data_IF_995950517174
#
_entry.id   IF_995950517174
#
_cell.length_a   1.000
_cell.length_b   1.000
_cell.length_c   1.000
_cell.angle_alpha   90.00
_cell.angle_beta   90.00
_cell.angle_gamma   90.00
#
_symmetry.space_group_name_H-M   'P 1'
#
loop_
_entity.id
_entity.type
_entity.pdbx_description
1 polymer ?
#
# COMPACT_ATOMS: atom_id res chain seq x y z
N UNK A 1 -13.05 -6.74 9.24
CA UNK A 1 -13.25 -6.99 7.36
C UNK A 1 -12.96 -5.13 6.77
N UNK A 2 -11.37 -5.30 6.19
CA UNK A 2 -11.10 -3.95 5.75
C UNK A 2 -12.02 -3.98 4.78
N UNK A 3 -12.96 -2.72 4.63
CA UNK A 3 -13.87 -2.87 3.53
C UNK A 3 -13.35 -2.14 2.17
N UNK A 4 -12.63 -1.63 2.06
CA UNK A 4 -11.17 -0.72 0.59
C UNK A 4 -9.99 -1.03 0.69
N UNK A 5 -9.18 -2.24 0.52
CA UNK A 5 -8.10 -2.83 0.16
C UNK A 5 -8.04 -3.73 -0.94
N UNK A 6 -7.23 -3.22 -2.23
CA UNK A 6 -7.21 -4.21 -3.43
C UNK A 6 -5.45 -4.06 -3.29
N UNK A 7 -5.36 -5.38 -3.41
CA UNK A 7 -3.59 -5.94 -3.81
C UNK A 7 -3.29 -6.01 -5.53
N UNK A 8 -2.06 -5.48 -5.48
CA UNK A 8 -1.64 -5.50 -7.17
C UNK A 8 -1.42 -6.68 -7.46
N UNK A 9 -1.42 -8.05 -7.03
CA UNK A 9 -1.94 -9.14 -7.17
C UNK A 9 -2.03 -10.04 -6.26
N UNK A 10 -2.71 -11.44 -6.51
CA UNK A 10 -3.42 -12.55 -5.46
C UNK A 10 -1.94 -12.96 -4.71
N UNK A 11 -0.67 -13.18 -5.32
CA UNK A 11 0.16 -13.47 -4.75
C UNK A 11 0.64 -12.03 -3.41
N UNK A 12 0.67 -11.25 -3.53
CA UNK A 12 0.86 -10.23 -2.25
C UNK A 12 -0.15 -10.08 -1.37
N UNK A 13 -1.11 -10.58 -1.89
CA UNK A 13 -2.47 -10.95 -0.82
C UNK A 13 -2.37 -11.94 0.23
N UNK A 14 -2.00 -12.97 -0.93
CA UNK A 14 -1.73 -13.96 -0.23
C UNK A 14 -0.50 -14.28 0.64
N UNK A 15 0.57 -13.58 0.12
CA UNK A 15 1.74 -13.04 1.01
C UNK A 15 1.61 -12.47 2.33
N UNK A 16 0.97 -11.40 2.20
CA UNK A 16 0.38 -10.65 3.34
C UNK A 16 -0.58 -11.79 4.74
N UNK A 17 -1.05 -11.94 4.01
CA UNK A 17 -2.00 -12.84 5.08
C UNK A 17 -1.11 -14.09 5.83
N UNK A 18 0.07 -14.56 5.10
CA UNK A 18 0.45 -15.91 5.31
C UNK A 18 0.95 -15.62 6.84
N UNK A 19 1.92 -14.06 6.67
CA UNK A 19 2.84 -13.15 7.86
C UNK A 19 1.64 -13.77 8.95
N UNK A 20 2.68 -13.87 10.27
CA UNK A 20 2.32 -14.03 11.41
C UNK A 20 1.58 -13.04 11.99
N UNK A 21 0.33 -13.01 12.63
CA UNK A 21 -0.32 -11.90 13.18
C UNK A 21 0.69 -10.86 14.17
N UNK A 22 1.81 -11.75 14.94
CA UNK A 22 2.68 -11.09 15.50
C UNK A 22 3.86 -10.65 15.30
N UNK A 23 3.62 -10.96 13.61
CA UNK A 23 4.85 -10.23 12.66
C UNK A 23 5.30 -9.09 12.95
N UNK A 24 6.51 -8.14 12.94
CA UNK A 24 6.37 -6.25 12.95
C UNK A 24 6.19 -5.67 12.11
N UNK A 25 6.09 -6.71 10.42
CA UNK A 25 6.37 -5.99 9.52
C UNK A 25 4.82 -5.98 8.74
N UNK A 26 3.90 -7.09 9.48
CA UNK A 26 2.41 -7.20 9.21
C UNK A 26 2.04 -6.08 10.47
N UNK A 27 2.21 -5.92 11.61
CA UNK A 27 1.86 -4.94 12.01
C UNK A 27 2.01 -3.60 11.87
N UNK A 28 3.00 -2.94 11.44
CA UNK A 28 3.45 -1.71 10.50
C UNK A 28 2.51 -1.62 9.08
N UNK A 29 2.25 -2.88 8.15
CA UNK A 29 1.71 -2.56 7.29
C UNK A 29 -0.06 -2.06 7.86
N UNK A 30 -0.26 -2.82 8.52
CA UNK A 30 -1.93 -2.95 8.95
C UNK A 30 -2.21 -1.20 9.78
N UNK A 31 -0.79 -0.99 10.89
CA UNK A 31 -0.93 0.93 10.91
C UNK A 31 -1.21 1.33 9.82
N UNK A 32 -0.53 1.35 8.63
CA UNK A 32 -0.22 2.23 7.49
C UNK A 32 -1.29 1.83 6.93
N UNK A 33 -1.81 0.71 6.67
CA UNK A 33 -3.14 1.34 6.10
C UNK A 33 -4.88 1.66 6.97
N UNK A 34 -4.68 1.57 8.05
CA UNK A 34 -5.34 2.96 9.44
C UNK A 34 -4.98 4.19 9.32
N UNK A 35 -3.75 4.22 9.15
CA UNK A 35 -3.50 5.95 8.73
C UNK A 35 -3.87 6.31 7.69
N UNK A 36 -3.67 5.88 6.48
CA UNK A 36 -3.73 6.06 4.86
C UNK A 36 -5.39 6.22 4.98
N UNK A 37 -6.19 5.38 6.01
CA UNK A 37 -7.59 5.65 5.74
C UNK A 37 -8.28 6.47 6.77
N UNK A 38 -7.82 6.73 7.77
CA UNK A 38 -8.01 8.18 8.05
C UNK A 38 -7.64 9.45 7.78
N UNK A 39 -6.29 9.34 7.15
CA UNK A 39 -5.80 10.38 6.23
C UNK A 39 -5.14 10.03 5.14
N UNK A 40 -5.09 10.40 4.07
CA UNK A 40 -5.09 9.74 2.16
C UNK A 40 -3.81 10.59 2.43
N UNK A 41 -3.52 11.80 3.11
CA UNK A 41 -2.08 12.36 3.03
C UNK A 41 -1.30 11.78 4.24
N UNK A 42 -1.20 10.82 4.66
CA UNK A 42 -0.19 10.56 5.58
C UNK A 42 0.86 9.73 5.29
N UNK A 43 1.05 9.75 3.92
CA UNK A 43 2.58 9.32 3.16
C UNK A 43 2.88 10.49 2.26
N UNK A 44 3.95 10.45 1.75
CA UNK A 44 4.95 11.13 0.65
C UNK A 44 4.34 11.30 -1.09
N UNK A 45 3.44 12.37 -1.66
CA UNK A 45 3.38 11.96 -2.59
C UNK A 45 4.28 11.76 -3.74
N UNK A 46 4.51 11.01 -4.56
CA UNK A 46 5.00 10.23 -5.61
C UNK A 46 5.55 11.47 -6.55
N UNK A 47 5.83 12.20 -7.06
CA UNK A 47 6.45 13.39 -8.13
C UNK A 47 6.22 12.29 -9.57
N UNK A 48 4.95 12.80 -10.41
CA UNK A 48 4.45 12.17 -11.71
C UNK A 48 6.01 11.96 -12.65
N UNK A 49 6.83 11.99 -12.35
CA UNK A 49 7.91 11.41 -13.39
C UNK A 49 8.68 10.47 -12.57
N UNK A 50 8.42 10.47 -11.86
CA UNK A 50 8.75 8.88 -10.58
C UNK A 50 8.04 7.76 -10.56
N UNK A 51 7.05 8.01 -10.61
CA UNK A 51 5.43 6.88 -11.00
C UNK A 51 6.01 5.91 -11.87
N UNK A 52 6.51 4.50 -11.26
CA UNK A 52 6.90 3.79 -12.65
C UNK A 52 5.84 3.78 -13.68
N UNK A 53 6.54 3.66 -15.05
CA UNK A 53 6.17 3.44 -15.98
C UNK A 53 4.80 2.13 -15.96
N UNK A 54 5.32 0.44 -15.92
CA UNK A 54 4.12 -0.20 -15.85
C UNK A 54 2.80 0.29 -14.74
N UNK A 55 2.85 1.01 -13.61
CA UNK A 55 1.92 1.41 -12.85
C UNK A 55 1.16 2.70 -13.07
N UNK A 56 1.63 3.03 -14.26
CA UNK A 56 0.94 3.69 -15.01
C UNK A 56 0.21 2.90 -16.73
N UNK A 57 0.29 2.28 -17.04
CA UNK A 57 0.11 1.40 -18.09
C UNK A 57 -0.56 0.56 -17.91
N UNK A 58 -0.38 -0.20 -16.99
CA UNK A 58 -1.13 -1.27 -16.19
C UNK A 58 -2.49 -1.36 -15.46
N UNK A 59 -2.26 0.14 -14.55
CA UNK A 59 -3.16 0.01 -13.36
C UNK A 59 -3.52 1.73 -14.11
N UNK A 60 -3.70 2.46 -14.59
CA UNK A 60 -4.11 3.55 -14.68
C UNK A 60 -3.83 4.83 -13.60
N UNK A 61 -2.67 4.37 -13.00
CA UNK A 61 -2.20 5.12 -11.86
C UNK A 61 -2.12 6.28 -11.60
N UNK A 62 -2.13 7.78 -11.55
CA UNK A 62 -1.87 8.59 -11.39
C UNK A 62 -1.60 9.75 -10.50
N UNK A 63 -1.65 8.99 -9.23
CA UNK A 63 -1.87 9.62 -7.84
C UNK A 63 -1.27 8.84 -6.83
N UNK A 64 0.45 8.31 -6.61
CA UNK A 64 0.73 7.42 -6.29
C UNK A 64 1.59 7.86 -5.06
N UNK A 65 0.97 7.42 -4.08
CA UNK A 65 2.18 7.67 -2.21
C UNK A 65 2.88 7.08 -1.99
N UNK A 66 3.46 7.25 -1.02
CA UNK A 66 4.90 6.52 -0.70
C UNK A 66 4.17 6.59 1.23
N UNK A 67 4.24 5.02 1.36
CA UNK A 67 4.20 5.13 3.18
C UNK A 67 5.59 4.85 3.52
N UNK A 68 6.14 5.82 4.66
CA UNK A 68 7.20 5.23 5.66
C UNK A 68 7.32 4.06 6.59
N UNK A 69 7.24 2.71 6.33
CA UNK A 69 7.12 2.02 7.45
C UNK A 69 7.79 1.96 8.97
N UNK A 70 8.89 3.10 8.93
CA UNK A 70 10.17 3.03 10.13
C UNK A 70 9.81 4.51 10.27
#
# INVERSE_FOLDING_TARGET
MIQFLEYISDELERDFYQLKHDDPIKKAMIRAIQDLRENAFAGIQVPKRLIPKEYVQKYGIKNLWKYCLL
#
